data_IF_896363382489
#
_entry.id   IF_896363382489
#
_cell.length_a   1.000
_cell.length_b   1.000
_cell.length_c   1.000
_cell.angle_alpha   90.00
_cell.angle_beta   90.00
_cell.angle_gamma   90.00
#
_symmetry.space_group_name_H-M   'P 1'
#
loop_
_entity.id
_entity.type
_entity.pdbx_description
1 polymer ?
#
# COMPACT_ATOMS: atom_id res chain seq x y z
N UNK A 1 8.68 -13.98 13.10
CA UNK A 1 8.98 -12.52 13.28
C UNK A 1 7.09 -11.34 13.17
N UNK A 2 6.84 -10.82 14.29
CA UNK A 2 5.76 -10.77 14.65
C UNK A 2 4.99 -10.28 13.49
N UNK A 3 6.20 -9.04 12.26
CA UNK A 3 5.53 -8.26 11.37
C UNK A 3 5.34 -9.17 10.20
N UNK A 4 5.86 -10.63 10.37
CA UNK A 4 5.31 -11.27 9.11
C UNK A 4 3.85 -11.49 9.50
N UNK A 5 3.02 -11.56 10.48
CA UNK A 5 1.47 -12.02 10.55
C UNK A 5 0.78 -11.09 9.89
N UNK A 6 1.39 -9.96 9.38
CA UNK A 6 0.87 -8.52 8.45
C UNK A 6 1.01 -8.54 7.33
N UNK A 7 1.94 -9.59 7.03
CA UNK A 7 1.93 -9.84 5.72
C UNK A 7 0.51 -10.59 4.46
N UNK A 8 0.22 -10.02 3.71
CA UNK A 8 -1.13 -10.71 2.86
C UNK A 8 -0.33 -10.06 1.25
N UNK A 9 -0.27 -11.08 1.20
CA UNK A 9 0.08 -10.53 -0.24
C UNK A 9 -0.84 -10.38 -1.79
N UNK A 10 -2.01 -10.20 -1.14
CA UNK A 10 -3.23 -9.59 -1.79
C UNK A 10 -3.23 -8.13 -1.71
N UNK A 11 -2.10 -7.54 -1.04
CA UNK A 11 -1.89 -5.60 -0.87
C UNK A 11 -0.66 -5.65 -1.47
N UNK A 12 -0.49 -6.70 -2.16
CA UNK A 12 1.24 -6.08 -2.35
C UNK A 12 0.99 -5.23 -4.36
N UNK A 13 1.77 -3.84 -4.17
CA UNK A 13 1.30 -2.88 -4.81
C UNK A 13 2.32 -2.51 -5.82
N UNK A 14 3.70 -3.71 -6.06
CA UNK A 14 4.81 -3.44 -6.73
C UNK A 14 4.45 -3.66 -8.38
N UNK A 15 3.77 -4.86 -8.72
CA UNK A 15 2.90 -5.41 -9.82
C UNK A 15 2.35 -3.91 -10.58
N UNK A 16 1.60 -3.65 -9.67
CA UNK A 16 0.12 -2.66 -10.29
C UNK A 16 0.54 -1.06 -10.42
N UNK A 17 1.75 -0.43 -9.33
CA UNK A 17 2.64 0.65 -9.60
C UNK A 17 3.38 0.38 -10.97
N UNK A 18 3.94 -0.92 -11.26
CA UNK A 18 4.69 -0.53 -12.92
C UNK A 18 4.16 -0.69 -14.06
N UNK A 19 2.90 -1.47 -13.86
CA UNK A 19 1.75 -1.15 -14.76
C UNK A 19 1.38 0.01 -15.01
N UNK A 20 1.20 1.05 -14.09
CA UNK A 20 0.40 2.42 -13.66
C UNK A 20 1.82 3.20 -14.32
N UNK A 21 3.12 2.83 -14.00
CA UNK A 21 4.21 3.82 -14.47
C UNK A 21 4.25 3.66 -16.06
N UNK A 22 4.36 2.22 -16.26
CA UNK A 22 4.62 1.92 -17.94
C UNK A 22 3.25 2.49 -18.57
N UNK A 23 2.12 2.78 -18.34
CA UNK A 23 0.85 3.55 -18.91
C UNK A 23 1.12 4.89 -18.80
N UNK A 24 1.43 5.78 -17.85
CA UNK A 24 1.75 7.01 -18.08
C UNK A 24 3.28 7.55 -18.94
N UNK A 25 3.90 6.99 -18.49
CA UNK A 25 5.61 7.09 -19.06
C UNK A 25 6.31 6.30 -20.54
N UNK A 26 5.29 5.21 -20.47
CA UNK A 26 5.78 4.14 -21.77
C UNK A 26 6.45 2.93 -21.04
N UNK A 27 7.05 1.99 -21.86
CA UNK A 27 7.64 0.84 -21.28
C UNK A 27 8.96 0.96 -20.64
N UNK A 28 9.66 2.15 -21.06
CA UNK A 28 11.13 2.47 -20.95
C UNK A 28 11.03 3.51 -19.26
N UNK A 29 9.78 2.99 -18.57
CA UNK A 29 10.03 4.38 -17.66
C UNK A 29 10.86 4.55 -16.55
N UNK A 30 11.58 3.25 -15.82
CA UNK A 30 12.51 3.06 -15.52
C UNK A 30 14.36 3.96 -15.82
N UNK A 31 14.28 4.15 -17.04
CA UNK A 31 14.94 5.22 -17.52
C UNK A 31 14.82 6.71 -17.65
N UNK A 32 13.08 6.84 -17.59
CA UNK A 32 12.77 8.37 -17.78
C UNK A 32 12.30 8.87 -16.51
N UNK A 33 12.10 8.19 -15.55
CA UNK A 33 11.88 8.48 -13.91
C UNK A 33 12.65 8.41 -12.94
N UNK A 34 13.14 9.13 -11.94
CA UNK A 34 13.78 8.67 -10.90
C UNK A 34 12.80 9.29 -9.36
N UNK A 35 12.87 8.42 -8.66
CA UNK A 35 12.32 8.84 -7.22
C UNK A 35 12.32 10.44 -7.25
N UNK A 36 11.55 10.81 -6.29
CA UNK A 36 11.38 12.49 -6.03
C UNK A 36 12.52 12.60 -4.44
N UNK A 37 13.11 13.67 -4.23
CA UNK A 37 14.34 13.90 -2.87
C UNK A 37 13.61 13.11 -1.94
N UNK A 38 11.98 14.02 -1.58
CA UNK A 38 11.38 13.52 -0.31
C UNK A 38 10.79 12.02 -0.57
N UNK A 39 10.71 11.52 -1.94
CA UNK A 39 9.94 9.89 -1.91
C UNK A 39 11.47 8.88 -1.70
N UNK A 40 12.51 9.51 -1.83
CA UNK A 40 13.75 8.84 -1.37
C UNK A 40 14.08 8.49 -0.17
N UNK A 41 14.04 10.08 0.70
CA UNK A 41 14.04 9.76 2.57
C UNK A 41 12.78 9.00 2.72
N UNK A 42 12.09 8.93 2.23
CA UNK A 42 10.89 7.80 2.40
C UNK A 42 11.03 6.00 2.66
N UNK A 43 11.35 6.00 0.97
CA UNK A 43 12.17 4.67 1.02
C UNK A 43 13.54 4.43 1.94
N UNK A 44 14.54 5.16 2.32
CA UNK A 44 15.66 5.23 3.23
C UNK A 44 14.96 4.55 4.45
N UNK A 45 13.99 5.56 4.95
CA UNK A 45 13.25 5.73 6.36
C UNK A 45 13.01 4.17 6.37
N UNK A 46 12.29 3.73 5.80
CA UNK A 46 11.20 2.31 5.77
C UNK A 46 12.49 1.22 5.69
N UNK A 47 13.32 1.26 4.92
CA UNK A 47 14.58 0.65 5.20
C UNK A 47 15.41 0.36 6.36
N UNK A 48 15.84 2.13 6.63
CA UNK A 48 16.52 1.76 7.95
C UNK A 48 15.51 1.10 9.03
N UNK A 49 14.28 1.34 9.23
CA UNK A 49 12.95 0.71 10.04
C UNK A 49 12.72 -1.03 10.10
N UNK A 50 12.69 -1.51 8.91
CA UNK A 50 13.36 -2.80 8.69
C UNK A 50 14.35 -3.87 9.19
N UNK A 51 15.42 -2.86 9.25
CA UNK A 51 16.59 -3.37 9.73
C UNK A 51 16.97 -3.37 10.89
N UNK A 52 16.72 -2.28 11.63
CA UNK A 52 16.49 -1.80 13.19
C UNK A 52 15.71 -1.66 14.06
N UNK A 53 13.97 -1.70 13.54
CA UNK A 53 13.13 -2.04 14.28
C UNK A 53 11.92 -2.09 13.94
N UNK A 54 12.25 -3.74 13.17
CA UNK A 54 11.14 -3.99 12.03
C UNK A 54 9.34 -3.64 12.75
N UNK A 55 9.25 -3.89 13.86
CA UNK A 55 8.02 -4.05 14.71
C UNK A 55 7.21 -2.47 14.35
N UNK A 56 7.79 -1.06 13.82
CA UNK A 56 7.66 0.13 13.37
C UNK A 56 7.18 0.10 12.06
N UNK A 57 7.47 -1.08 11.39
CA UNK A 57 6.55 -1.28 10.28
C UNK A 57 5.20 -1.20 10.05
N UNK A 58 4.24 -1.83 11.19
CA UNK A 58 3.18 -1.69 11.20
C UNK A 58 2.35 -0.52 11.41
N UNK A 59 3.17 0.48 11.74
CA UNK A 59 2.14 2.23 11.30
C UNK A 59 2.43 2.08 9.72
N UNK A 60 3.82 1.81 9.22
CA UNK A 60 3.98 2.43 7.59
C UNK A 60 2.43 1.49 7.04
N UNK A 61 2.24 0.24 6.87
CA UNK A 61 1.72 -0.57 6.43
C UNK A 61 0.04 -0.30 6.91
N UNK A 62 -0.27 -0.53 8.16
CA UNK A 62 -1.62 -0.02 8.38
C UNK A 62 -2.13 1.44 7.55
N UNK A 63 -1.41 2.18 7.89
CA UNK A 63 -1.29 3.65 7.05
C UNK A 63 -1.74 3.84 5.83
N UNK A 64 -0.75 3.01 5.12
CA UNK A 64 -0.60 2.90 3.47
C UNK A 64 -2.13 2.01 3.30
N UNK A 65 -2.19 0.49 3.09
CA UNK A 65 -2.90 -0.58 3.20
C UNK A 65 -4.52 0.09 3.47
N UNK A 66 -4.68 0.17 4.75
CA UNK A 66 -6.24 0.80 5.21
C UNK A 66 -6.24 1.89 4.46
N UNK A 67 -5.48 2.64 4.17
CA UNK A 67 -5.92 3.81 3.12
C UNK A 67 -6.31 3.79 1.92
N UNK A 68 -5.63 2.96 1.13
CA UNK A 68 -5.83 2.45 -0.54
C UNK A 68 -7.05 1.62 -0.34
N UNK A 69 -7.18 0.88 0.63
CA UNK A 69 -8.57 0.14 0.64
C UNK A 69 -10.56 1.13 1.20
N UNK A 70 -9.98 2.19 1.36
CA UNK A 70 -10.87 2.73 2.29
C UNK A 70 -11.43 4.17 1.66
N UNK A 71 -10.02 5.43 1.67
CA UNK A 71 -9.92 6.38 0.76
C UNK A 71 -9.57 6.36 -0.54
N UNK A 72 -8.49 5.56 -0.63
CA UNK A 72 -8.36 5.18 -2.06
C UNK A 72 -9.29 4.85 -3.15
N UNK A 73 -10.26 4.30 -2.79
CA UNK A 73 -11.19 4.01 -3.33
C UNK A 73 -11.98 5.21 -4.25
N UNK A 74 -12.50 6.25 -3.06
CA UNK A 74 -12.55 7.53 -3.90
C UNK A 74 -11.53 8.16 -4.56
N UNK A 75 -10.42 8.17 -3.95
CA UNK A 75 -9.28 8.62 -4.98
C UNK A 75 -9.21 7.89 -6.15
N UNK A 76 -9.71 6.99 -6.61
CA UNK A 76 -9.84 6.50 -7.72
C UNK A 76 -10.64 6.66 -8.51
N UNK A 77 -11.78 6.84 -8.27
CA UNK A 77 -13.14 7.43 -9.04
C UNK A 77 -12.38 9.22 -9.32
N UNK A 78 -12.35 9.77 -8.36
CA UNK A 78 -11.86 11.23 -8.73
C UNK A 78 -11.35 11.21 -10.02
N UNK A 79 -9.60 10.37 -9.71
CA UNK A 79 -8.72 10.47 -11.18
C UNK A 79 -9.19 10.01 -12.08
N UNK A 80 -9.95 8.89 -12.33
CA UNK A 80 -10.79 8.34 -13.42
C UNK A 80 -11.11 9.56 -14.29
N UNK A 81 -12.11 10.17 -13.17
CA UNK A 81 -12.78 11.31 -14.61
C UNK A 81 -12.26 12.38 -14.66
N UNK A 82 -11.03 12.76 -13.61
CA UNK A 82 -10.72 13.80 -13.98
C UNK A 82 -9.49 14.02 -15.82
N UNK A 83 -8.87 12.35 -15.70
CA UNK A 83 -8.14 12.37 -16.41
C UNK A 83 -8.40 11.69 -17.36
N UNK A 84 -9.74 11.47 -17.81
CA UNK A 84 -10.81 10.33 -18.45
C UNK A 84 -10.23 9.15 -18.71
N UNK A 85 -9.40 8.42 -17.77
CA UNK A 85 -8.58 7.39 -18.16
C UNK A 85 -9.53 6.09 -18.38
N UNK A 86 -8.84 5.19 -19.69
CA UNK A 86 -9.18 4.08 -19.86
C UNK A 86 -9.96 3.14 -19.03
N UNK A 87 -11.37 1.88 -19.31
CA UNK A 87 -11.76 1.49 -18.05
C UNK A 87 -10.35 0.66 -17.33
N UNK A 88 -9.41 0.07 -17.66
CA UNK A 88 -8.99 -0.61 -17.15
C UNK A 88 -7.01 -0.41 -16.65
N UNK A 89 -7.06 0.55 -17.20
CA UNK A 89 -5.75 1.22 -17.15
C UNK A 89 -5.55 2.52 -16.24
N UNK A 90 -4.11 2.66 -16.03
CA UNK A 90 -4.05 4.16 -15.13
C UNK A 90 -4.62 4.05 -13.57
N UNK A 91 -4.96 3.25 -13.06
CA UNK A 91 -5.52 3.34 -11.38
C UNK A 91 -4.91 1.51 -10.54
N UNK A 92 -4.15 1.19 -11.32
CA UNK A 92 -3.94 -0.03 -10.67
C UNK A 92 -2.93 -0.44 -9.14
N UNK A 93 -3.00 1.00 -8.59
CA UNK A 93 -2.52 1.45 -7.50
C UNK A 93 -3.79 0.78 -6.71
N UNK A 94 -4.95 1.59 -6.97
CA UNK A 94 -5.93 1.62 -6.02
C UNK A 94 -7.40 0.33 -6.42
N UNK A 95 -6.33 -0.73 -7.44
CA UNK A 95 -7.11 -1.78 -8.08
C UNK A 95 -6.90 -2.84 -7.46
N UNK A 96 -7.53 -3.71 -6.48
CA UNK A 96 -7.13 -5.31 -5.72
C UNK A 96 -8.10 -6.25 -6.56
N UNK A 97 -7.15 -6.86 -7.22
CA UNK A 97 -7.52 -7.77 -8.09
C UNK A 97 -8.39 -8.98 -6.83
N UNK A 98 -8.17 -9.44 -6.00
CA UNK A 98 -8.16 -10.46 -5.10
C UNK A 98 -9.01 -9.99 -3.94
N UNK A 99 -9.55 -8.75 -4.35
CA UNK A 99 -10.63 -8.01 -2.97
C UNK A 99 -11.32 -6.79 -3.96
N UNK A 100 -12.20 -7.36 -4.97
CA UNK A 100 -13.02 -6.42 -6.00
C UNK A 100 -13.85 -5.82 -5.92
N UNK A 101 -14.82 -6.50 -4.53
CA UNK A 101 -15.73 -5.86 -4.03
C UNK A 101 -15.84 -5.17 -2.57
N UNK A 102 -17.15 -3.93 -2.67
CA UNK A 102 -16.97 -3.56 -1.31
C UNK A 102 -16.75 -4.33 -0.11
N UNK A 103 -17.55 -5.75 -0.26
CA UNK A 103 -17.98 -5.93 0.83
C UNK A 103 -16.65 -7.21 1.33
N UNK A 104 -16.07 -7.50 -0.03
CA UNK A 104 -14.39 -8.09 0.22
C UNK A 104 -13.47 -7.40 0.52
N UNK A 105 -13.36 -5.79 0.56
CA UNK A 105 -12.71 -5.11 1.10
C UNK A 105 -13.19 -5.25 2.40
N UNK A 106 -14.45 -4.45 3.02
CA UNK A 106 -14.77 -4.47 4.35
C UNK A 106 -14.65 -5.89 5.12
N UNK A 107 -14.87 -6.91 4.63
CA UNK A 107 -14.12 -8.45 5.37
C UNK A 107 -12.87 -8.09 5.21
N UNK A 108 -12.14 -8.22 4.46
CA UNK A 108 -10.45 -7.94 4.50
C UNK A 108 -10.03 -6.82 5.30
N UNK A 109 -10.49 -5.41 5.74
CA UNK A 109 -9.98 -4.90 6.37
C UNK A 109 -10.44 -5.02 7.76
N UNK A 110 -11.57 -6.44 8.30
CA UNK A 110 -11.86 -6.75 9.43
C UNK A 110 -10.62 -7.88 9.61
N UNK A 111 -9.97 -8.53 8.60
CA UNK A 111 -9.39 -9.74 8.99
C UNK A 111 -7.87 -9.22 9.30
N UNK A 112 -7.59 -8.12 8.88
CA UNK A 112 -6.59 -7.35 8.86
C UNK A 112 -6.33 -6.51 10.32
N UNK A 113 -7.41 -6.01 10.80
CA UNK A 113 -7.60 -5.41 12.45
C UNK A 113 -7.70 -6.24 13.29
N UNK A 114 -8.30 -7.87 12.71
CA UNK A 114 -8.05 -9.14 14.31
C UNK A 114 -6.69 -9.29 13.92
N UNK A 115 -5.78 -9.74 12.75
CA UNK A 115 -4.57 -10.35 13.11
C UNK A 115 -3.62 -8.83 13.59
N UNK A 116 -4.06 -7.54 13.46
CA UNK A 116 -3.55 -6.84 13.95
C UNK A 116 -3.43 -6.65 15.61
N UNK A 117 -4.36 -6.80 16.27
CA UNK A 117 -5.19 -7.14 17.49
C UNK A 117 -4.42 -8.71 18.13
N UNK A 118 -4.29 -9.17 17.61
CA UNK A 118 -3.94 -10.64 17.83
C UNK A 118 -2.18 -10.77 18.10
N UNK A 119 -1.23 -9.62 17.71
CA UNK A 119 0.14 -9.69 18.12
C UNK A 119 -0.02 -9.68 19.15
N UNK A 120 1.06 -10.22 19.89
CA UNK A 120 1.74 -10.17 20.99
C UNK A 120 2.46 -9.05 21.10
N UNK A 121 2.45 -8.08 21.64
CA UNK A 121 3.08 -6.51 21.51
C UNK A 121 3.22 -6.06 23.04
N UNK A 122 4.49 -5.12 23.56
CA UNK A 122 3.95 -4.66 24.93
C UNK A 122 3.60 -3.52 25.31
N UNK A 123 2.74 -2.84 26.02
CA UNK A 123 2.22 -1.41 25.62
C UNK A 123 3.69 -0.23 25.29
N UNK A 124 4.70 -0.30 25.81
CA UNK A 124 5.99 0.24 25.64
C UNK A 124 6.19 0.33 24.33
N UNK A 125 6.14 -0.64 23.49
CA UNK A 125 6.35 -1.14 22.17
C UNK A 125 5.24 -0.32 21.26
N UNK A 126 4.08 -0.94 21.68
CA UNK A 126 2.42 0.10 21.19
C UNK A 126 2.67 1.47 21.29
N UNK A 127 3.44 2.00 22.19
CA UNK A 127 3.42 3.40 21.84
C UNK A 127 4.60 3.70 21.45
N UNK A 128 5.37 3.19 20.76
CA UNK A 128 6.49 3.56 19.59
C UNK A 128 5.94 3.76 18.27
N UNK A 129 4.78 2.38 17.98
CA UNK A 129 4.09 2.72 16.51
C UNK A 129 3.06 3.25 16.17
#
# INVERSE_FOLDING_TARGET
PIVGKLYFPELNRTASLEQDLAFYYGADWRGQIAPLPAGQVYVDRVREVAHTDPVLLIAHAYTRYMGDLSGGQALKNIIRSALSLPPDQGTGLHEFEQIPTVEAKRAFKETYREALNSLEIDELTIRRI
#
